data_IF_462927536286
#
_entry.id   IF_462927536286
#
_cell.length_a   1.000
_cell.length_b   1.000
_cell.length_c   1.000
_cell.angle_alpha   90.00
_cell.angle_beta   90.00
_cell.angle_gamma   90.00
#
_symmetry.space_group_name_H-M   'P 1'
#
loop_
_entity.id
_entity.type
_entity.pdbx_description
1 polymer ?
#
# COMPACT_ATOMS: atom_id res chain seq x y z
N UNK A 1 0.27 -14.29 -1.80
CA UNK A 1 0.72 -14.59 -3.27
C UNK A 1 1.66 -15.32 -3.14
N UNK A 2 2.23 -16.75 -3.58
CA UNK A 2 3.48 -17.46 -3.02
C UNK A 2 4.45 -17.42 -4.16
N UNK A 3 5.74 -17.38 -4.30
CA UNK A 3 6.48 -17.57 -5.19
C UNK A 3 6.42 -19.03 -5.99
N UNK A 4 6.29 -19.12 -6.59
CA UNK A 4 6.11 -20.61 -7.11
C UNK A 4 7.79 -21.20 -7.12
N UNK A 5 7.88 -22.60 -6.47
CA UNK A 5 9.23 -23.36 -6.28
C UNK A 5 10.04 -23.31 -7.12
N UNK A 6 11.30 -23.33 -7.13
CA UNK A 6 12.61 -23.30 -8.10
C UNK A 6 12.58 -22.54 -9.42
N UNK A 7 11.65 -20.92 -9.23
CA UNK A 7 11.85 -20.18 -10.36
C UNK A 7 13.00 -18.97 -9.26
N UNK A 8 14.18 -19.35 -10.46
CA UNK A 8 15.35 -18.14 -10.03
C UNK A 8 14.81 -16.58 -10.61
N UNK A 9 14.82 -16.04 -10.18
CA UNK A 9 14.95 -14.22 -10.71
C UNK A 9 13.77 -13.95 -10.76
N UNK A 10 12.81 -12.68 -11.77
CA UNK A 10 12.13 -11.95 -11.93
C UNK A 10 11.09 -12.58 -12.36
N UNK A 11 9.87 -13.08 -11.95
CA UNK A 11 8.80 -13.96 -12.31
C UNK A 11 7.50 -12.03 -12.53
N UNK A 12 7.16 -12.29 -13.71
CA UNK A 12 5.94 -11.41 -13.85
C UNK A 12 5.01 -12.21 -13.51
N UNK A 13 3.83 -12.07 -12.06
CA UNK A 13 2.85 -12.29 -11.42
C UNK A 13 1.86 -11.25 -11.89
N UNK A 14 0.71 -12.11 -12.62
CA UNK A 14 -0.56 -11.13 -13.41
C UNK A 14 -0.85 -9.58 -11.97
N UNK A 15 -0.94 -10.13 -11.09
CA UNK A 15 -1.75 -9.53 -10.07
C UNK A 15 -1.05 -8.36 -9.15
N UNK A 16 0.22 -9.31 -9.36
CA UNK A 16 1.46 -8.16 -8.61
C UNK A 16 1.14 -7.00 -8.45
N UNK A 17 0.84 -6.04 -9.65
CA UNK A 17 0.27 -4.38 -9.80
C UNK A 17 -0.67 -4.26 -9.10
N UNK A 18 -1.48 -4.96 -8.38
CA UNK A 18 -2.54 -4.39 -7.45
C UNK A 18 -1.95 -4.00 -6.22
N UNK A 19 -0.97 -4.93 -5.58
CA UNK A 19 -0.94 -4.67 -4.42
C UNK A 19 0.17 -3.88 -3.96
N UNK A 20 1.33 -3.75 -5.21
CA UNK A 20 2.50 -2.22 -5.85
C UNK A 20 1.78 -1.18 -6.16
N UNK A 21 0.51 -0.97 -6.56
CA UNK A 21 -0.16 0.16 -6.69
C UNK A 21 -1.13 0.68 -4.89
N UNK A 22 -1.07 -0.56 -4.60
CA UNK A 22 -1.86 -0.11 -3.14
C UNK A 22 -0.52 0.74 -1.89
N UNK A 23 0.53 -0.04 -2.14
CA UNK A 23 2.02 0.44 -1.98
C UNK A 23 2.53 1.96 -2.43
N UNK A 24 2.10 2.61 -3.90
CA UNK A 24 2.42 3.55 -4.45
C UNK A 24 1.31 4.55 -3.65
N UNK A 25 0.18 3.94 -3.24
CA UNK A 25 -0.78 5.06 -2.63
C UNK A 25 -0.40 5.36 -1.39
N UNK A 26 -0.18 4.29 -0.51
CA UNK A 26 0.34 4.74 0.73
C UNK A 26 1.51 5.71 0.67
N UNK A 27 2.72 5.22 0.19
CA UNK A 27 3.96 6.25 -0.18
C UNK A 27 3.55 7.49 -0.41
N UNK A 28 2.54 8.20 -1.19
CA UNK A 28 1.74 9.51 -1.17
C UNK A 28 1.58 10.13 -0.01
N UNK A 29 1.55 9.63 1.07
CA UNK A 29 1.31 10.14 2.13
C UNK A 29 2.85 10.13 2.83
N UNK A 30 2.99 11.30 3.53
CA UNK A 30 4.11 11.74 3.96
C UNK A 30 4.51 11.29 5.08
N UNK A 31 3.78 10.88 6.39
CA UNK A 31 3.18 9.94 7.67
C UNK A 31 4.04 8.73 7.35
N UNK A 32 4.08 7.89 6.18
CA UNK A 32 4.30 6.46 6.05
C UNK A 32 5.27 6.47 5.15
N UNK A 33 6.61 7.93 5.06
CA UNK A 33 7.75 7.68 4.74
C UNK A 33 8.94 6.56 5.35
N UNK A 34 8.25 7.29 6.95
CA UNK A 34 9.55 6.32 7.74
C UNK A 34 8.78 5.69 8.68
N UNK A 35 8.93 5.31 9.47
CA UNK A 35 8.16 4.47 11.01
C UNK A 35 8.44 5.45 11.70
N UNK A 36 6.98 6.76 11.71
CA UNK A 36 7.34 7.62 13.11
C UNK A 36 6.40 6.57 14.24
N UNK A 37 5.29 5.80 13.59
CA UNK A 37 4.18 5.95 14.99
C UNK A 37 4.78 5.10 16.07
N UNK A 38 4.81 5.12 17.09
CA UNK A 38 5.29 4.12 18.05
C UNK A 38 4.73 3.16 18.63
N UNK A 39 3.31 2.80 18.17
CA UNK A 39 2.78 1.84 18.63
C UNK A 39 2.03 1.27 17.04
N UNK A 40 1.56 0.22 16.95
CA UNK A 40 1.39 -0.60 15.93
C UNK A 40 -0.47 -0.02 15.69
N UNK A 41 -1.33 0.13 16.87
CA UNK A 41 -2.32 0.50 16.87
C UNK A 41 -2.27 2.20 15.97
N UNK A 42 -1.39 3.20 15.93
CA UNK A 42 -1.33 4.19 15.72
C UNK A 42 -0.81 4.12 14.28
N UNK A 43 -0.09 3.18 13.92
CA UNK A 43 0.19 2.85 12.36
C UNK A 43 -0.74 2.41 11.36
N UNK A 44 -1.56 1.53 11.92
CA UNK A 44 -2.92 0.89 11.42
C UNK A 44 -4.03 1.84 11.25
N UNK A 45 -3.98 3.05 12.57
CA UNK A 45 -4.88 4.12 12.21
C UNK A 45 -4.76 5.04 11.05
N UNK A 46 -3.39 5.33 10.85
CA UNK A 46 -2.78 6.06 10.09
C UNK A 46 -3.00 5.39 8.21
N UNK A 47 -2.96 3.99 8.12
CA UNK A 47 -3.02 3.12 7.23
C UNK A 47 -4.48 3.46 6.93
N UNK A 48 -5.56 3.45 7.58
CA UNK A 48 -7.05 3.22 7.37
C UNK A 48 -7.29 5.09 7.16
N UNK A 49 -6.33 6.19 7.54
CA UNK A 49 -6.71 7.49 7.16
C UNK A 49 -6.27 7.44 6.16
N UNK A 50 -4.99 7.31 5.45
CA UNK A 50 -4.53 7.34 3.64
C UNK A 50 -5.29 7.10 2.99
N UNK A 51 -6.29 5.78 2.99
CA UNK A 51 -7.01 4.93 2.32
C UNK A 51 -8.36 5.72 2.39
N UNK A 52 -9.00 6.42 2.88
CA UNK A 52 -10.25 6.68 3.30
C UNK A 52 -9.77 8.00 2.75
N UNK A 53 -9.25 9.02 3.04
CA UNK A 53 -8.43 9.98 1.59
C UNK A 53 -8.77 9.74 0.46
N UNK A 54 -7.81 8.67 -0.03
CA UNK A 54 -7.72 8.58 -1.46
C UNK A 54 -9.33 8.01 -1.92
N UNK A 55 -10.57 7.15 -1.43
CA UNK A 55 -11.68 7.23 -1.75
C UNK A 55 -12.27 8.45 -1.75
N UNK A 56 -12.25 9.26 -0.75
CA UNK A 56 -12.76 10.56 -0.51
C UNK A 56 -12.42 11.47 -2.21
N UNK A 57 -11.01 11.33 -1.95
CA UNK A 57 -10.46 11.96 -3.86
C UNK A 57 -11.24 11.55 -4.68
N UNK A 58 -11.42 10.27 -4.92
CA UNK A 58 -11.67 9.70 -6.12
C UNK A 58 -13.09 9.69 -6.41
N UNK A 59 -14.20 9.77 -5.02
CA UNK A 59 -15.53 10.22 -4.79
C UNK A 59 -15.61 11.38 -5.25
N UNK A 60 -15.16 12.36 -4.58
CA UNK A 60 -15.36 13.85 -5.38
C UNK A 60 -14.86 14.24 -7.04
N UNK A 61 -14.03 13.29 -7.18
CA UNK A 61 -13.46 13.64 -8.77
C UNK A 61 -13.90 12.56 -9.64
N UNK A 62 -15.46 11.72 -9.42
CA UNK A 62 -16.19 11.58 -10.13
C UNK A 62 -17.34 12.13 -10.75
#
# INVERSE_FOLDING_TARGET
MLRPVGVHGFLVLPKRWIVERTFAWLARYRRHSKDYEKTTASAEAFTYIAMINLMSKRLANQ
#
